data_IF_410766157565
#
_entry.id   IF_410766157565
#
_cell.length_a   1.000
_cell.length_b   1.000
_cell.length_c   1.000
_cell.angle_alpha   90.00
_cell.angle_beta   90.00
_cell.angle_gamma   90.00
#
_symmetry.space_group_name_H-M   'P 1'
#
loop_
_entity.id
_entity.type
_entity.pdbx_description
1 polymer ?
#
# COMPACT_ATOMS: atom_id res chain seq x y z
N UNK A 1 -27.68 9.51 5.50
CA UNK A 1 -26.99 9.58 3.45
C UNK A 1 -25.17 9.82 3.96
N UNK A 2 -24.77 9.15 2.90
CA UNK A 2 -23.42 8.44 3.50
C UNK A 2 -22.37 9.37 4.25
N UNK A 3 -22.56 11.02 3.61
CA UNK A 3 -22.03 11.78 4.15
C UNK A 3 -21.97 12.32 5.68
N UNK A 4 -23.29 11.80 6.12
CA UNK A 4 -23.12 11.95 7.57
C UNK A 4 -22.67 11.03 7.96
N UNK A 5 -22.55 9.52 8.02
CA UNK A 5 -22.20 8.29 8.23
C UNK A 5 -20.26 8.65 8.18
N UNK A 6 -19.87 8.76 6.87
CA UNK A 6 -18.50 9.33 7.11
C UNK A 6 -18.01 10.14 7.98
N UNK A 7 -18.60 10.92 7.86
CA UNK A 7 -18.31 12.65 8.62
C UNK A 7 -18.50 11.99 10.32
N UNK A 8 -19.16 10.82 10.21
CA UNK A 8 -18.97 10.52 12.13
C UNK A 8 -18.09 9.42 12.64
N UNK A 9 -17.81 8.38 11.51
CA UNK A 9 -16.18 7.52 11.22
C UNK A 9 -15.49 8.31 11.70
N UNK A 10 -14.98 9.11 10.40
CA UNK A 10 -14.27 9.93 10.59
C UNK A 10 -13.65 10.79 11.96
N UNK A 11 -14.73 11.14 12.61
CA UNK A 11 -14.42 12.13 13.90
C UNK A 11 -14.44 11.23 15.31
N UNK A 12 -14.46 9.52 14.91
CA UNK A 12 -14.55 8.83 16.02
C UNK A 12 -13.09 8.74 16.02
N UNK A 13 -12.82 8.38 14.99
CA UNK A 13 -11.50 7.59 14.24
C UNK A 13 -10.50 8.23 14.25
N UNK A 14 -10.41 9.39 13.52
CA UNK A 14 -9.69 10.55 13.20
C UNK A 14 -9.05 10.04 11.56
N UNK A 15 -9.71 8.90 10.83
CA UNK A 15 -9.02 8.85 9.73
C UNK A 15 -10.15 9.24 8.54
N UNK A 16 -9.20 10.00 7.59
CA UNK A 16 -10.40 10.71 6.67
C UNK A 16 -10.86 9.78 5.60
N UNK A 17 -12.49 10.23 5.72
CA UNK A 17 -13.04 9.69 4.93
C UNK A 17 -12.94 9.11 3.73
N UNK A 18 -11.89 10.06 3.02
CA UNK A 18 -11.95 10.22 1.21
C UNK A 18 -10.81 8.88 1.30
N UNK A 19 -10.02 8.34 1.89
CA UNK A 19 -8.93 7.16 2.11
C UNK A 19 -9.97 5.91 2.42
N UNK A 20 -11.16 6.30 3.56
CA UNK A 20 -11.89 5.14 3.53
C UNK A 20 -12.92 5.12 1.87
N UNK A 21 -13.15 5.65 1.47
CA UNK A 21 -14.03 5.62 0.24
C UNK A 21 -12.54 4.90 -0.51
N UNK A 22 -11.59 5.44 -0.79
CA UNK A 22 -10.26 4.91 -1.62
C UNK A 22 -10.22 3.70 -1.00
N UNK A 23 -10.43 3.39 -0.26
CA UNK A 23 -10.06 1.49 -0.10
C UNK A 23 -11.55 0.84 -0.48
N UNK A 24 -12.71 1.59 0.04
CA UNK A 24 -13.99 0.58 -0.69
C UNK A 24 -14.07 0.28 -2.17
N UNK A 25 -13.74 1.59 -2.88
CA UNK A 25 -13.78 1.63 -4.02
C UNK A 25 -12.48 0.22 -5.12
N UNK A 26 -11.38 0.64 -4.36
CA UNK A 26 -10.48 -0.41 -4.93
C UNK A 26 -10.67 -1.83 -4.15
N UNK A 27 -11.28 -2.30 -3.46
CA UNK A 27 -11.67 -3.55 -2.53
C UNK A 27 -12.57 -3.90 -3.01
N UNK A 28 -14.07 -3.60 -3.30
CA UNK A 28 -15.03 -3.98 -3.95
C UNK A 28 -15.82 -3.22 -4.63
N UNK A 29 -15.37 -2.11 -5.61
CA UNK A 29 -16.14 -1.20 -6.56
C UNK A 29 -17.17 -0.99 -5.62
N UNK A 30 -17.24 -0.26 -4.36
CA UNK A 30 -18.20 0.43 -3.62
C UNK A 30 -19.02 -0.64 -2.97
N UNK A 31 -18.48 -1.80 -2.77
CA UNK A 31 -19.68 -2.85 -2.28
C UNK A 31 -20.24 -3.75 -3.74
N UNK A 32 -19.76 -3.48 -4.81
CA UNK A 32 -20.59 -4.53 -5.65
C UNK A 32 -20.10 -5.82 -5.97
N UNK A 33 -18.60 -6.46 -5.32
CA UNK A 33 -17.49 -7.02 -5.85
C UNK A 33 -17.40 -7.93 -4.65
N UNK A 34 -17.71 -8.26 -3.57
CA UNK A 34 -17.46 -8.43 -2.11
C UNK A 34 -17.21 -10.03 -2.14
N UNK A 35 -17.14 -10.70 -3.54
CA UNK A 35 -16.75 -11.97 -3.79
C UNK A 35 -17.75 -13.18 -3.55
N UNK A 36 -17.96 -14.27 -4.01
CA UNK A 36 -19.06 -15.05 -3.55
C UNK A 36 -18.74 -16.92 -3.21
N UNK A 37 -17.26 -16.95 -3.35
CA UNK A 37 -16.44 -18.28 -2.76
C UNK A 37 -16.93 -18.55 -1.07
N UNK A 38 -16.83 -19.80 -1.05
CA UNK A 38 -17.02 -20.29 0.20
C UNK A 38 -15.45 -19.96 0.65
N UNK A 39 -15.07 -19.19 2.17
CA UNK A 39 -14.14 -18.69 2.55
C UNK A 39 -13.38 -20.08 3.17
N UNK A 40 -13.68 -20.57 3.93
CA UNK A 40 -13.16 -22.57 4.08
C UNK A 40 -12.65 -23.34 2.98
N UNK A 41 -13.62 -22.87 1.92
CA UNK A 41 -12.84 -23.29 0.54
C UNK A 41 -12.26 -23.09 -0.01
N UNK A 42 -12.21 -21.68 -0.35
CA UNK A 42 -10.67 -20.64 -0.69
C UNK A 42 -9.75 -21.22 0.18
N UNK A 43 -9.78 -20.89 1.70
CA UNK A 43 -8.32 -21.02 2.31
C UNK A 43 -7.96 -22.51 2.53
N UNK A 44 -9.10 -23.58 2.05
CA UNK A 44 -8.15 -25.31 2.42
C UNK A 44 -7.82 -24.96 0.96
N UNK A 45 -8.08 -24.59 -0.38
CA UNK A 45 -7.38 -25.06 -1.80
C UNK A 45 -5.96 -24.66 -1.35
N UNK A 46 -6.30 -23.18 -1.00
CA UNK A 46 -5.05 -22.28 -1.03
C UNK A 46 -3.71 -23.14 -0.10
N UNK A 47 -4.41 -23.92 1.62
CA UNK A 47 -3.61 -25.13 2.10
C UNK A 47 -2.90 -25.80 1.40
N UNK A 48 -4.12 -26.55 0.59
CA UNK A 48 -3.54 -27.94 -0.19
C UNK A 48 -2.59 -27.13 -1.37
N UNK A 49 -2.80 -26.52 -2.19
CA UNK A 49 -1.88 -26.12 -3.64
C UNK A 49 -0.65 -25.75 -2.99
N UNK A 50 -0.13 -25.49 -1.50
CA UNK A 50 1.18 -25.57 -0.63
C UNK A 50 1.41 -23.92 -0.82
N UNK A 51 1.54 -22.99 -1.82
CA UNK A 51 2.14 -22.16 -2.61
C UNK A 51 1.47 -20.86 -1.64
N UNK A 52 1.07 -20.76 -0.30
CA UNK A 52 1.01 -20.04 0.41
C UNK A 52 0.32 -20.72 1.89
N UNK A 53 1.13 -22.14 1.86
CA UNK A 53 0.17 -22.90 3.19
C UNK A 53 -0.24 -22.21 4.39
N UNK A 54 0.97 -21.70 4.95
CA UNK A 54 1.59 -20.90 6.61
C UNK A 54 0.33 -20.15 6.34
N UNK A 55 0.09 -18.90 5.32
CA UNK A 55 -0.90 -18.17 5.51
C UNK A 55 -2.16 -19.04 5.63
N UNK A 56 -2.75 -19.22 4.80
CA UNK A 56 -3.91 -20.44 4.78
C UNK A 56 -4.21 -21.26 6.09
N UNK A 57 -3.00 -21.41 6.43
CA UNK A 57 -3.44 -22.18 7.84
C UNK A 57 -3.75 -21.38 9.11
N UNK A 58 -2.97 -20.02 9.17
CA UNK A 58 -3.22 -18.62 10.14
C UNK A 58 -4.76 -18.61 10.16
N UNK A 59 -5.16 -18.17 8.64
CA UNK A 59 -6.55 -17.83 8.04
C UNK A 59 -7.45 -18.68 8.67
N UNK A 60 -7.30 -20.01 8.08
CA UNK A 60 -8.34 -21.37 8.39
C UNK A 60 -8.35 -21.28 10.16
N UNK A 61 -7.65 -21.15 10.85
CA UNK A 61 -7.90 -21.09 12.44
C UNK A 61 -8.63 -19.84 12.79
N UNK A 62 -8.61 -19.00 12.01
CA UNK A 62 -8.96 -17.59 12.74
C UNK A 62 -10.80 -17.70 11.95
N UNK A 63 -10.52 -18.30 10.49
CA UNK A 63 -12.38 -18.55 10.33
C UNK A 63 -13.19 -19.32 11.14
N UNK A 64 -12.34 -20.06 11.40
CA UNK A 64 -12.88 -21.12 12.62
C UNK A 64 -13.75 -20.53 13.69
N UNK A 65 -12.35 -19.60 14.37
CA UNK A 65 -13.04 -19.00 15.14
C UNK A 65 -14.22 -17.91 15.21
N UNK A 66 -14.17 -17.57 13.77
CA UNK A 66 -15.71 -16.76 13.68
C UNK A 66 -16.88 -17.09 13.46
N UNK A 67 -16.66 -18.32 12.67
CA UNK A 67 -17.84 -19.75 12.93
C UNK A 67 -18.11 -20.07 14.03
N UNK A 68 -17.24 -20.81 15.37
CA UNK A 68 -17.48 -20.72 16.40
C UNK A 68 -18.19 -19.95 16.81
N UNK A 69 -17.53 -18.75 16.87
CA UNK A 69 -18.27 -17.28 17.98
C UNK A 69 -19.74 -17.12 17.20
N UNK A 70 -20.61 -17.81 16.48
CA UNK A 70 -21.69 -17.71 15.45
C UNK A 70 -21.51 -16.54 14.93
N UNK A 71 -20.64 -15.11 15.09
CA UNK A 71 -20.32 -14.08 14.20
C UNK A 71 -20.47 -14.32 12.52
N UNK A 72 -20.56 -15.58 11.97
CA UNK A 72 -21.26 -15.46 10.42
C UNK A 72 -22.05 -16.73 10.67
N UNK A 73 -22.81 -17.15 9.92
CA UNK A 73 -23.46 -18.78 9.50
C UNK A 73 -22.30 -19.06 8.26
N UNK A 74 -22.25 -20.83 8.27
CA UNK A 74 -21.38 -21.17 7.35
C UNK A 74 -21.55 -20.99 5.93
N UNK A 75 -23.19 -20.72 5.98
CA UNK A 75 -23.78 -20.30 4.39
C UNK A 75 -23.19 -19.20 3.44
N UNK A 76 -23.44 -18.11 5.07
CA UNK A 76 -23.09 -16.95 4.22
C UNK A 76 -21.42 -16.42 4.57
N UNK A 77 -20.99 -17.50 4.75
CA UNK A 77 -19.51 -17.11 4.88
C UNK A 77 -18.68 -16.89 3.59
N UNK A 78 -18.82 -15.89 2.83
CA UNK A 78 -18.06 -15.65 1.95
C UNK A 78 -17.58 -15.05 1.32
N UNK A 79 -16.25 -14.79 0.30
CA UNK A 79 -15.46 -13.78 -0.01
C UNK A 79 -14.85 -14.47 -0.80
N UNK A 80 -13.40 -13.70 -1.34
CA UNK A 80 -13.14 -13.55 -2.66
C UNK A 80 -11.84 -15.03 -3.08
N UNK A 81 -11.34 -15.64 -3.63
CA UNK A 81 -10.87 -16.79 -4.16
C UNK A 81 -9.52 -16.92 -2.61
N UNK A 82 -9.09 -15.69 -2.33
CA UNK A 82 -7.95 -15.47 -1.13
C UNK A 82 -9.01 -15.27 0.15
N UNK A 83 -9.61 -15.34 0.15
CA UNK A 83 -10.46 -15.65 1.46
C UNK A 83 -10.59 -14.17 1.81
N UNK A 84 -10.79 -12.98 1.38
CA UNK A 84 -11.05 -11.69 1.30
C UNK A 84 -12.55 -11.02 1.59
N UNK A 85 -13.05 -10.87 2.60
CA UNK A 85 -14.61 -10.92 3.29
C UNK A 85 -15.24 -9.28 3.01
N UNK A 86 -16.49 -9.41 2.39
CA UNK A 86 -17.29 -7.82 3.26
C UNK A 86 -16.36 -6.83 1.54
N UNK A 87 -17.21 -5.80 2.53
CA UNK A 87 -17.12 -4.90 1.44
C UNK A 87 -15.74 -4.18 1.43
N UNK A 88 -14.82 -4.48 2.51
CA UNK A 88 -13.52 -3.87 2.36
C UNK A 88 -12.63 -4.97 2.23
N UNK A 89 -13.20 -6.02 1.92
CA UNK A 89 -12.26 -7.09 1.97
C UNK A 89 -10.97 -7.82 3.26
N UNK A 90 -11.58 -7.51 4.11
CA UNK A 90 -10.96 -8.20 5.36
C UNK A 90 -10.84 -9.41 5.27
N UNK A 91 -9.55 -9.83 5.28
CA UNK A 91 -8.82 -10.93 5.79
C UNK A 91 -9.59 -11.71 7.08
N UNK A 92 -9.68 -13.44 7.47
CA UNK A 92 -10.09 -13.55 8.82
C UNK A 92 -9.85 -13.02 9.93
N UNK A 93 -8.60 -13.36 9.73
CA UNK A 93 -7.78 -12.34 11.12
C UNK A 93 -7.59 -10.85 11.32
N UNK A 94 -7.84 -10.35 9.97
CA UNK A 94 -7.95 -8.87 10.13
C UNK A 94 -9.64 -8.62 10.86
N UNK A 95 -10.40 -9.39 10.57
CA UNK A 95 -11.62 -9.15 11.23
C UNK A 95 -11.82 -9.48 12.58
N UNK A 96 -11.54 -10.55 13.03
CA UNK A 96 -11.08 -11.15 14.39
C UNK A 96 -10.57 -9.58 15.33
N UNK A 97 -9.63 -8.83 14.46
CA UNK A 97 -9.17 -7.97 15.04
C UNK A 97 -8.81 -6.58 15.49
N UNK A 98 -9.79 -6.29 13.88
CA UNK A 98 -10.25 -4.66 13.88
C UNK A 98 -11.94 -4.90 13.26
N UNK A 99 -12.46 -5.87 13.12
CA UNK A 99 -13.94 -5.49 13.09
C UNK A 99 -14.90 -5.05 14.04
N UNK A 100 -16.02 -3.99 13.73
CA UNK A 100 -16.42 -3.39 15.28
C UNK A 100 -18.33 -3.30 14.52
N UNK A 101 -18.70 -3.41 15.71
CA UNK A 101 -20.61 -3.20 15.46
C UNK A 101 -20.54 -1.73 15.17
N UNK A 102 -20.72 -0.63 14.13
CA UNK A 102 -21.34 0.30 14.20
C UNK A 102 -22.43 0.85 14.70
N UNK A 103 -23.34 -0.47 13.99
CA UNK A 103 -24.71 -0.19 14.37
C UNK A 103 -25.56 -0.13 15.59
N UNK A 104 -24.77 -1.00 16.27
CA UNK A 104 -25.06 -1.12 17.66
C UNK A 104 -25.95 -2.39 17.49
N UNK A 105 -26.09 -3.41 16.82
CA UNK A 105 -27.33 -4.48 16.68
C UNK A 105 -26.68 -5.81 17.54
N UNK A 106 -25.45 -5.68 17.70
CA UNK A 106 -24.61 -7.11 18.59
C UNK A 106 -23.82 -8.10 17.44
N UNK A 107 -23.59 -7.38 16.08
CA UNK A 107 -23.23 -8.32 15.01
C UNK A 107 -21.76 -7.06 14.13
N UNK A 108 -21.18 -7.96 13.77
CA UNK A 108 -20.15 -6.92 12.94
C UNK A 108 -19.84 -7.48 11.90
N UNK A 109 -21.25 -7.04 10.96
CA UNK A 109 -21.35 -7.48 9.70
C UNK A 109 -20.74 -6.92 8.65
N UNK A 110 -19.69 -7.15 8.25
CA UNK A 110 -18.77 -6.33 6.93
C UNK A 110 -19.04 -6.78 5.49
N UNK A 111 -20.19 -7.88 5.74
CA UNK A 111 -20.88 -8.47 4.21
C UNK A 111 -22.53 -7.14 4.07
N UNK A 112 -23.14 -7.01 5.34
CA UNK A 112 -24.35 -6.40 5.12
C UNK A 112 -24.45 -4.95 4.95
N UNK A 113 -23.27 -4.97 6.20
CA UNK A 113 -23.41 -3.47 6.41
C UNK A 113 -22.33 -2.63 6.28
N UNK A 114 -22.41 -1.65 5.48
CA UNK A 114 -21.48 -1.00 4.99
C UNK A 114 -21.02 -0.04 5.80
N UNK A 115 -21.73 0.31 7.05
CA UNK A 115 -21.54 1.22 8.54
C UNK A 115 -20.46 -0.03 8.86
N UNK A 116 -20.70 -0.59 9.30
CA UNK A 116 -19.84 -1.70 10.00
C UNK A 116 -18.48 -2.05 9.21
N UNK A 117 -18.38 -1.78 8.14
CA UNK A 117 -17.24 -2.33 7.05
C UNK A 117 -16.30 -1.13 7.17
N UNK A 118 -17.17 0.13 6.53
CA UNK A 118 -16.57 1.39 6.90
C UNK A 118 -15.37 1.71 8.14
N UNK A 119 -16.46 2.00 9.30
CA UNK A 119 -16.19 1.71 10.81
C UNK A 119 -14.58 0.68 11.11
N UNK A 120 -15.05 -0.80 10.17
CA UNK A 120 -13.80 -1.26 10.54
C UNK A 120 -12.55 -0.97 10.09
N UNK A 121 -12.69 -0.21 8.98
CA UNK A 121 -11.54 -0.11 7.78
C UNK A 121 -10.74 1.03 8.87
N UNK A 122 -11.65 2.47 9.29
CA UNK A 122 -11.26 3.25 10.13
C UNK A 122 -10.69 2.79 11.17
N UNK A 123 -10.96 1.90 12.02
CA UNK A 123 -10.42 1.14 13.48
C UNK A 123 -9.04 0.34 12.75
N UNK A 124 -8.99 -0.52 11.73
CA UNK A 124 -7.96 -0.77 11.35
C UNK A 124 -6.70 0.20 11.35
N UNK A 125 -7.02 1.14 10.18
CA UNK A 125 -5.94 2.22 9.97
C UNK A 125 -5.55 3.15 11.06
N UNK A 126 -6.75 3.28 12.16
CA UNK A 126 -6.63 4.23 13.16
C UNK A 126 -4.94 3.47 14.14
N UNK A 127 -5.38 1.95 14.02
CA UNK A 127 -4.74 1.09 15.22
C UNK A 127 -3.02 0.86 14.17
N UNK A 128 -3.57 1.14 13.10
CA UNK A 128 -2.21 1.05 12.14
C UNK A 128 -1.12 2.55 12.26
N UNK A 129 -2.10 3.15 12.65
CA UNK A 129 -0.88 4.70 13.62
C UNK A 129 -1.60 5.65 12.37
N UNK A 130 -2.40 5.61 11.67
CA UNK A 130 -3.20 6.78 10.84
C UNK A 130 -3.59 8.00 11.92
N UNK A 131 -2.94 9.33 11.88
CA UNK A 131 -3.02 10.62 12.24
C UNK A 131 -3.56 11.68 11.18
N UNK A 132 -4.85 12.22 11.88
CA UNK A 132 -5.54 13.24 11.35
C UNK A 132 -5.08 14.88 10.90
N UNK A 133 -3.63 14.74 11.79
CA UNK A 133 -2.80 15.90 11.35
C UNK A 133 -1.98 16.01 9.59
N UNK A 134 -2.13 14.96 8.90
CA UNK A 134 -1.21 14.74 8.27
C UNK A 134 -2.14 13.79 6.83
N UNK A 135 -1.64 14.24 5.50
CA UNK A 135 -2.38 13.36 4.52
C UNK A 135 -1.52 12.23 4.43
N UNK A 136 -1.59 11.22 3.85
CA UNK A 136 -1.36 10.20 2.70
C UNK A 136 0.29 10.11 2.08
N UNK A 137 0.21 11.22 1.95
CA UNK A 137 1.61 11.84 0.68
C UNK A 137 0.86 13.41 -0.16
N UNK A 138 1.99 13.43 -1.12
CA UNK A 138 2.01 14.59 -2.05
C UNK A 138 2.59 14.22 -3.12
N UNK A 139 1.97 14.12 -4.18
CA UNK A 139 2.84 14.24 -5.77
C UNK A 139 3.73 15.42 -5.54
N UNK A 140 5.20 15.08 -5.74
CA UNK A 140 6.25 16.24 -5.93
C UNK A 140 7.28 16.45 -7.01
N UNK A 141 7.57 17.81 -7.17
CA UNK A 141 8.61 17.86 -7.99
C UNK A 141 9.76 17.73 -7.34
N UNK A 142 11.03 17.48 -7.98
CA UNK A 142 12.44 17.38 -7.67
C UNK A 142 13.06 18.22 -8.32
N UNK A 143 14.12 19.25 -7.71
CA UNK A 143 14.91 19.96 -8.16
C UNK A 143 16.01 19.25 -9.33
N UNK A 144 16.71 19.69 -10.04
CA UNK A 144 17.35 19.13 -11.10
C UNK A 144 18.69 18.67 -10.41
N UNK A 145 19.45 19.33 -9.29
CA UNK A 145 21.02 19.31 -8.53
C UNK A 145 20.17 18.19 -7.46
N UNK A 146 18.58 17.43 -7.37
CA UNK A 146 18.58 17.11 -6.36
C UNK A 146 19.34 15.98 -6.34
N UNK A 147 19.77 15.70 -4.67
CA UNK A 147 20.31 14.96 -4.41
C UNK A 147 20.00 13.49 -4.19
N UNK A 148 20.08 12.52 -5.01
CA UNK A 148 19.32 10.91 -5.29
C UNK A 148 19.82 10.13 -4.32
N UNK A 149 20.93 10.10 -3.49
CA UNK A 149 21.03 9.45 -2.22
C UNK A 149 20.04 10.17 -1.04
N UNK A 150 19.02 10.72 -1.10
CA UNK A 150 18.10 10.96 -0.07
C UNK A 150 16.73 10.53 -0.11
N UNK A 151 16.80 9.83 -1.62
CA UNK A 151 15.64 9.27 -2.08
C UNK A 151 15.70 7.53 -0.92
N UNK A 152 13.96 7.20 -0.60
CA UNK A 152 13.97 5.61 0.01
C UNK A 152 13.41 5.89 1.70
N UNK A 153 13.09 5.06 1.99
CA UNK A 153 11.83 5.34 3.00
C UNK A 153 12.92 4.84 4.59
N UNK A 154 14.08 4.65 4.36
CA UNK A 154 15.13 4.68 5.87
C UNK A 154 15.46 6.56 5.57
N UNK A 155 15.14 7.33 5.13
CA UNK A 155 15.77 9.10 4.59
C UNK A 155 14.42 10.15 4.80
N UNK A 156 13.60 9.74 6.79
CA UNK A 156 12.43 10.44 7.17
C UNK A 156 12.82 11.74 7.11
N UNK A 157 12.37 12.57 7.40
CA UNK A 157 12.68 14.09 7.67
C UNK A 157 11.42 14.94 7.45
N UNK A 158 11.44 15.97 8.93
CA UNK A 158 10.55 16.77 8.39
C UNK A 158 10.08 16.97 6.86
N UNK A 159 8.61 17.61 6.28
CA UNK A 159 8.46 17.93 5.07
C UNK A 159 9.36 20.02 4.90
N UNK A 160 9.35 20.50 6.26
CA UNK A 160 10.10 22.05 6.48
C UNK A 160 11.68 21.62 5.85
N UNK A 161 12.17 20.76 6.02
CA UNK A 161 13.56 20.19 5.65
C UNK A 161 13.51 20.07 4.18
N UNK A 162 12.40 18.93 3.54
CA UNK A 162 12.16 18.64 1.91
C UNK A 162 12.11 19.87 1.32
N UNK A 163 10.90 20.71 1.83
CA UNK A 163 10.82 22.07 1.37
C UNK A 163 12.79 23.27 1.31
N UNK A 164 13.55 22.98 2.35
CA UNK A 164 14.70 23.71 2.11
C UNK A 164 15.58 22.94 1.11
N UNK A 165 15.15 21.67 0.84
CA UNK A 165 15.85 20.90 -0.36
C UNK A 165 15.59 21.61 -1.73
N UNK A 166 14.59 22.15 -1.72
CA UNK A 166 13.92 22.33 -3.00
C UNK A 166 12.78 21.61 -3.68
N UNK A 167 12.07 20.65 -2.67
CA UNK A 167 11.21 19.88 -3.22
C UNK A 167 9.47 20.79 -2.82
N UNK A 168 8.88 20.82 -4.22
CA UNK A 168 7.49 21.14 -4.30
C UNK A 168 6.53 20.37 -4.45
N UNK A 169 5.09 21.04 -3.77
CA UNK A 169 4.22 19.96 -4.69
C UNK A 169 4.01 19.82 -6.18
N UNK A 170 3.58 18.90 -6.85
CA UNK A 170 3.88 18.71 -8.01
C UNK A 170 2.81 19.84 -8.85
N UNK A 171 1.13 19.87 -8.46
CA UNK A 171 0.09 20.54 -8.56
C UNK A 171 0.46 21.72 -8.60
N UNK A 172 2.20 22.65 -7.75
CA UNK A 172 1.54 24.37 -7.65
C UNK A 172 0.82 24.78 -6.29
N UNK A 173 0.71 23.78 -5.61
CA UNK A 173 -0.29 23.92 -4.24
C UNK A 173 0.86 23.76 -3.08
N UNK A 174 0.39 23.82 -1.71
CA UNK A 174 1.31 24.59 -0.57
C UNK A 174 1.66 22.80 0.09
N UNK A 175 2.44 22.58 0.79
CA UNK A 175 2.34 21.56 2.03
C UNK A 175 1.67 21.89 3.12
N UNK A 176 0.44 21.19 3.55
CA UNK A 176 -0.03 21.27 4.29
C UNK A 176 0.23 20.74 6.44
N UNK A 177 1.08 20.09 6.14
CA UNK A 177 1.54 19.21 7.37
C UNK A 177 3.51 19.85 7.53
N UNK A 178 3.56 21.07 7.25
CA UNK A 178 5.31 21.03 7.56
C UNK A 178 6.14 20.31 8.38
N UNK A 179 5.54 20.22 9.87
CA UNK A 179 6.07 19.14 10.52
C UNK A 179 6.42 17.92 10.75
N UNK A 180 5.63 17.11 9.68
CA UNK A 180 5.06 15.82 9.28
C UNK A 180 6.41 15.10 8.97
N UNK A 181 7.16 13.94 9.40
CA UNK A 181 8.03 12.95 8.97
C UNK A 181 7.49 12.86 7.18
N UNK A 182 8.47 12.90 6.76
CA UNK A 182 8.09 12.20 5.07
C UNK A 182 8.91 11.64 4.67
N UNK A 183 9.04 10.69 3.56
CA UNK A 183 10.19 10.17 2.74
C UNK A 183 10.06 10.17 1.37
N UNK A 184 11.03 10.20 0.29
CA UNK A 184 10.58 10.40 -1.18
C UNK A 184 10.52 9.16 -1.97
N UNK A 185 9.82 8.98 -2.71
CA UNK A 185 9.42 7.53 -2.91
C UNK A 185 9.30 7.81 -4.17
N UNK A 186 9.65 7.15 -5.45
CA UNK A 186 10.07 6.77 -6.75
C UNK A 186 9.58 5.56 -7.18
N UNK A 187 8.33 5.64 -7.29
CA UNK A 187 7.63 3.93 -7.60
C UNK A 187 7.93 3.20 -8.99
N UNK A 188 8.09 3.95 -9.85
CA UNK A 188 8.51 3.68 -11.31
C UNK A 188 10.40 4.31 -11.45
N UNK A 189 11.43 4.28 -10.21
CA UNK A 189 12.58 5.13 -10.91
C UNK A 189 12.53 6.78 -11.15
N UNK A 190 13.39 7.44 -11.35
CA UNK A 190 13.45 8.98 -11.18
C UNK A 190 12.87 9.57 -12.45
N UNK A 191 12.76 8.87 -13.51
CA UNK A 191 12.05 9.37 -14.74
C UNK A 191 10.06 9.36 -14.33
N UNK A 192 10.00 8.41 -13.49
CA UNK A 192 8.36 8.94 -13.36
C UNK A 192 8.02 9.83 -12.06
N UNK A 193 6.99 10.07 -11.71
CA UNK A 193 6.58 10.85 -10.53
C UNK A 193 6.74 10.38 -9.15
N UNK A 194 7.45 11.08 -8.78
CA UNK A 194 7.68 11.26 -7.24
C UNK A 194 6.55 11.40 -5.97
N UNK A 195 7.15 11.18 -5.51
CA UNK A 195 6.07 11.15 -4.19
C UNK A 195 6.61 11.29 -2.49
N UNK A 196 6.31 12.18 -1.88
CA UNK A 196 6.41 13.04 -0.13
C UNK A 196 5.80 12.12 0.38
N UNK A 197 5.96 10.85 0.95
CA UNK A 197 4.96 10.11 1.71
C UNK A 197 5.00 10.31 2.87
N UNK A 198 3.84 10.12 3.92
CA UNK A 198 3.89 10.37 5.00
C UNK A 198 3.62 9.24 6.09
N UNK A 199 3.66 8.84 7.14
CA UNK A 199 3.15 7.56 8.03
C UNK A 199 2.14 6.89 7.76
N UNK A 200 0.94 8.04 7.28
CA UNK A 200 -0.32 7.95 6.82
C UNK A 200 -0.34 6.67 5.91
N UNK A 201 0.97 7.05 4.94
CA UNK A 201 1.18 6.04 3.84
C UNK A 201 1.33 4.40 4.31
N UNK A 202 1.84 4.49 5.17
CA UNK A 202 2.54 3.54 5.96
C UNK A 202 1.39 2.67 6.47
N UNK A 203 0.14 3.44 7.12
CA UNK A 203 -1.05 3.13 7.61
C UNK A 203 -1.88 2.50 6.66
N UNK A 204 -1.65 3.08 5.25
CA UNK A 204 -2.76 1.93 4.19
C UNK A 204 -1.74 1.03 3.99
N UNK A 205 -0.53 1.18 3.71
CA UNK A 205 0.45 0.12 3.17
C UNK A 205 0.14 -1.39 4.41
N UNK A 206 -0.21 -1.16 5.50
CA UNK A 206 -0.31 -1.99 6.39
C UNK A 206 -1.83 -2.96 6.43
N UNK A 207 -2.92 -2.30 5.31
CA UNK A 207 -4.03 -2.79 4.90
C UNK A 207 -4.00 -3.82 3.96
N UNK A 208 -2.91 -3.37 2.91
CA UNK A 208 -2.36 -4.10 1.92
C UNK A 208 -0.82 -3.98 1.16
N UNK A 209 -0.37 -4.60 1.52
CA UNK A 209 1.73 -4.52 1.36
C UNK A 209 2.00 -3.98 0.23
N UNK A 210 1.61 -2.92 -0.53
CA UNK A 210 2.09 -2.91 -1.97
C UNK A 210 2.29 -1.33 -2.11
N UNK A 211 3.06 -0.17 -2.38
CA UNK A 211 3.33 0.74 -2.88
C UNK A 211 2.13 1.30 -4.01
N UNK A 212 1.98 0.43 -4.80
CA UNK A 212 0.76 0.55 -6.08
C UNK A 212 -0.53 0.35 -5.23
N UNK A 213 -0.85 -0.14 -4.33
CA UNK A 213 -1.84 0.18 -3.72
C UNK A 213 -2.30 0.99 -3.11
N UNK A 214 -1.13 1.52 -2.47
CA UNK A 214 -1.13 2.71 -1.57
C UNK A 214 -1.18 3.74 -2.52
N UNK A 215 -0.57 4.14 -2.66
CA UNK A 215 -0.72 5.40 -3.93
C UNK A 215 -2.15 5.77 -4.70
N UNK A 216 -2.80 4.19 -5.07
CA UNK A 216 -3.72 4.00 -5.53
C UNK A 216 -5.10 4.86 -4.88
N UNK A 217 -5.20 3.68 -3.46
CA UNK A 217 -5.77 4.58 -2.52
C UNK A 217 -6.32 5.77 -2.20
N UNK A 218 -4.59 6.60 -2.04
CA UNK A 218 -4.07 7.49 -1.43
C UNK A 218 -5.01 8.54 -2.70
N UNK A 219 -4.35 8.66 -3.94
CA UNK A 219 -4.58 8.94 -4.99
C UNK A 219 -6.17 8.83 -5.32
N UNK A 220 -7.16 7.92 -5.38
CA UNK A 220 -8.18 7.87 -5.19
C UNK A 220 -9.21 8.58 -4.40
N UNK A 221 -9.04 8.50 -2.79
CA UNK A 221 -9.04 9.41 -1.88
C UNK A 221 -8.97 11.09 -2.39
N UNK A 222 -8.09 11.59 -3.19
CA UNK A 222 -7.26 12.93 -3.33
C UNK A 222 -8.72 13.31 -4.98
N UNK A 223 -8.82 12.22 -5.25
CA UNK A 223 -9.62 12.43 -6.71
C UNK A 223 -11.20 12.43 -6.40
N UNK A 224 -11.63 11.67 -5.04
CA UNK A 224 -13.01 12.05 -4.93
C UNK A 224 -12.85 13.04 -3.94
N UNK A 225 -12.18 13.85 -3.08
CA UNK A 225 -11.94 15.17 -2.93
C UNK A 225 -11.99 16.39 -3.82
N UNK A 226 -11.28 16.09 -5.23
CA UNK A 226 -11.39 16.96 -6.14
C UNK A 226 -10.38 17.33 -6.39
N UNK A 227 -9.24 16.63 -6.38
CA UNK A 227 -7.94 16.69 -6.42
C UNK A 227 -7.79 16.52 -8.29
N UNK A 228 -6.70 17.28 -9.04
CA UNK A 228 -5.91 16.74 -9.78
C UNK A 228 -6.06 15.36 -10.52
N UNK A 229 -5.38 15.42 -11.48
CA UNK A 229 -4.77 14.00 -11.78
C UNK A 229 -3.54 14.00 -11.72
N UNK A 230 -2.56 12.97 -10.97
CA UNK A 230 -1.05 12.86 -11.02
C UNK A 230 -0.47 13.50 -12.09
N UNK A 231 0.87 14.58 -12.16
CA UNK A 231 0.65 15.36 -13.70
C UNK A 231 1.73 15.06 -13.45
N UNK A 232 3.07 13.78 -13.06
CA UNK A 232 4.26 13.31 -14.33
C UNK A 232 3.62 12.07 -14.54
N UNK A 233 4.71 12.14 -15.39
CA UNK A 233 4.04 10.81 -16.63
C UNK A 233 4.88 9.93 -16.01
N UNK A 234 4.57 8.62 -16.22
CA UNK A 234 4.39 7.52 -15.90
C UNK A 234 5.34 7.18 -17.25
N UNK A 235 6.75 6.69 -17.17
CA UNK A 235 7.48 6.16 -17.70
C UNK A 235 6.80 4.60 -18.82
N UNK A 236 7.83 4.55 -19.67
CA UNK A 236 6.81 3.89 -20.78
C UNK A 236 8.28 2.46 -20.02
N UNK A 237 8.14 1.28 -19.46
CA UNK A 237 8.53 0.79 -18.70
C UNK A 237 9.50 -0.76 -19.86
N UNK A 238 9.57 -0.42 -20.56
CA UNK A 238 10.50 -1.57 -21.40
C UNK A 238 11.84 -1.66 -20.93
N UNK A 239 12.11 -3.02 -20.13
CA UNK A 239 13.31 -2.79 -19.90
C UNK A 239 14.07 -4.02 -20.87
N UNK A 240 15.61 -3.56 -20.96
CA UNK A 240 16.53 -4.57 -21.88
C UNK A 240 17.02 -5.66 -21.73
N UNK A 241 16.29 -5.87 -20.23
CA UNK A 241 16.29 -6.91 -19.05
C UNK A 241 14.69 -8.07 -19.40
N UNK A 242 15.33 -9.21 -19.89
CA UNK A 242 14.42 -10.52 -20.13
C UNK A 242 13.55 -10.54 -18.31
N UNK A 243 12.76 -11.05 -18.55
CA UNK A 243 12.12 -11.72 -16.90
C UNK A 243 13.18 -12.27 -16.24
N UNK A 244 13.88 -13.08 -16.45
CA UNK A 244 14.68 -13.80 -16.04
C UNK A 244 15.98 -13.01 -15.40
N UNK A 245 16.50 -12.11 -16.69
CA UNK A 245 17.29 -11.10 -15.86
C UNK A 245 16.85 -10.32 -14.84
N UNK A 246 15.56 -10.03 -14.98
CA UNK A 246 15.16 -8.81 -13.39
C UNK A 246 15.04 -9.88 -12.47
N UNK A 247 14.72 -11.16 -12.58
CA UNK A 247 14.44 -11.73 -11.64
C UNK A 247 15.77 -12.06 -10.63
N UNK A 248 16.81 -12.05 -11.96
CA UNK A 248 18.26 -12.33 -11.30
C UNK A 248 18.88 -10.95 -10.61
N UNK A 249 18.41 -9.77 -11.11
CA UNK A 249 19.20 -8.84 -10.48
C UNK A 249 18.57 -8.57 -9.51
N UNK A 250 17.45 -8.44 -9.01
CA UNK A 250 16.87 -8.44 -7.87
C UNK A 250 17.68 -9.48 -6.81
N UNK A 251 17.91 -10.55 -7.34
CA UNK A 251 18.36 -11.44 -5.98
C UNK A 251 19.86 -11.12 -5.67
N UNK A 252 20.31 -10.37 -7.20
CA UNK A 252 21.62 -10.45 -6.61
C UNK A 252 21.90 -8.83 -5.79
N UNK A 253 21.16 -8.00 -5.66
CA UNK A 253 21.19 -7.13 -5.26
C UNK A 253 20.41 -7.30 -3.77
N UNK A 254 19.53 -8.18 -3.59
CA UNK A 254 19.51 -8.73 -2.09
C UNK A 254 20.68 -9.31 -1.50
N UNK A 255 21.26 -10.26 -2.45
CA UNK A 255 22.39 -10.87 -1.44
C UNK A 255 23.48 -10.29 -1.42
N UNK A 256 23.67 -9.29 -1.92
CA UNK A 256 24.60 -7.97 -1.47
C UNK A 256 23.98 -7.14 -0.71
N UNK A 257 23.08 -7.31 0.10
CA UNK A 257 22.47 -6.73 1.34
C UNK A 257 21.03 -5.96 0.91
N UNK A 258 21.34 -5.18 -0.15
CA UNK A 258 20.14 -4.41 -1.15
C UNK A 258 18.82 -4.91 -0.89
N UNK A 259 18.23 -4.06 -0.48
CA UNK A 259 16.49 -5.19 -0.28
C UNK A 259 15.61 -4.88 -0.76
N UNK A 260 15.57 -5.86 -2.38
CA UNK A 260 14.35 -5.07 -3.11
C UNK A 260 13.19 -5.01 -2.88
N UNK A 261 12.49 -5.84 -1.81
CA UNK A 261 11.23 -6.18 -1.71
C UNK A 261 10.59 -7.76 -2.24
N UNK A 262 11.85 -8.13 -3.09
CA UNK A 262 11.01 -9.80 -3.36
C UNK A 262 11.86 -9.87 -4.71
N UNK A 263 12.05 -10.82 -5.53
CA UNK A 263 12.91 -11.51 -6.46
C UNK A 263 11.50 -11.86 -8.08
N UNK A 264 10.81 -10.83 -7.45
CA UNK A 264 9.50 -11.54 -9.06
C UNK A 264 9.55 -11.10 -10.24
N UNK A 265 10.65 -10.65 -10.46
CA UNK A 265 11.19 -9.50 -11.71
C UNK A 265 10.04 -8.71 -11.92
N UNK A 266 9.32 -7.80 -10.72
CA UNK A 266 8.32 -6.38 -11.31
C UNK A 266 9.79 -5.50 -10.60
N UNK A 267 10.01 -4.51 -11.31
CA UNK A 267 10.82 -3.42 -10.56
C UNK A 267 9.99 -2.53 -9.82
N UNK A 268 9.74 -2.24 -8.34
CA UNK A 268 8.61 -1.38 -7.91
C UNK A 268 9.78 -0.79 -6.85
N UNK A 269 9.58 0.50 -6.39
CA UNK A 269 9.87 1.33 -5.37
C UNK A 269 11.19 0.78 -4.39
N UNK A 270 10.76 -0.11 -3.65
CA UNK A 270 12.14 -0.89 -3.46
C UNK A 270 13.72 -1.53 -4.19
N UNK A 271 12.74 -1.95 -5.26
CA UNK A 271 14.34 -1.85 -6.43
C UNK A 271 15.07 -0.94 -7.04
N UNK A 272 14.09 0.18 -6.94
CA UNK A 272 14.80 1.44 -7.51
C UNK A 272 15.80 2.22 -6.63
N UNK A 273 15.28 2.11 -5.29
CA UNK A 273 16.20 2.58 -3.65
C UNK A 273 17.17 1.47 -3.53
N UNK A 274 17.04 -0.09 -3.61
CA UNK A 274 18.38 -0.44 -3.94
C UNK A 274 19.47 -0.48 -4.88
N UNK A 275 18.88 -0.68 -6.34
CA UNK A 275 19.61 -0.06 -7.56
C UNK A 275 20.32 1.32 -6.79
N UNK A 276 19.75 2.32 -6.31
CA UNK A 276 20.43 3.91 -6.00
C UNK A 276 21.80 3.25 -4.93
N UNK A 277 20.69 2.97 -3.86
CA UNK A 277 21.72 2.47 -2.64
C UNK A 277 23.14 1.55 -3.07
N UNK A 278 22.83 0.47 -3.99
CA UNK A 278 24.53 -0.36 -4.72
C UNK A 278 25.08 0.81 -5.43
N UNK A 279 24.65 1.71 -6.41
CA UNK A 279 25.38 2.36 -7.19
C UNK A 279 26.29 3.67 -6.03
N UNK A 280 25.46 3.79 -5.11
CA UNK A 280 26.08 4.54 -4.17
C UNK A 280 27.65 4.16 -3.56
N UNK A 281 26.82 2.88 -3.22
CA UNK A 281 27.76 1.94 -2.52
C UNK A 281 29.36 1.83 -3.46
N UNK A 282 29.55 1.54 -4.45
CA UNK A 282 30.27 1.34 -5.45
C UNK A 282 30.66 2.52 -6.29
N UNK A 283 30.44 3.88 -6.02
CA UNK A 283 31.04 4.86 -6.66
C UNK A 283 30.22 5.03 -8.41
N UNK A 284 28.97 4.55 -8.71
CA UNK A 284 28.06 5.05 -10.23
C UNK A 284 27.43 6.04 -9.73
N UNK A 285 27.12 6.81 -10.86
CA UNK A 285 26.14 7.49 -11.06
C UNK A 285 24.54 6.90 -10.70
N UNK A 286 24.11 7.50 -9.77
CA UNK A 286 22.84 7.75 -8.95
C UNK A 286 21.75 7.87 -10.05
N UNK A 287 21.49 7.18 -11.51
CA UNK A 287 20.60 6.85 -12.07
C UNK A 287 19.19 6.01 -11.73
N UNK A 288 19.59 5.36 -10.51
CA UNK A 288 18.25 4.33 -10.39
C UNK A 288 18.47 2.89 -11.44
N UNK A 289 18.58 3.33 -12.79
CA UNK A 289 18.05 2.66 -13.92
C UNK A 289 18.27 1.34 -13.74
N UNK A 290 17.56 0.21 -13.72
CA UNK A 290 17.85 -1.33 -13.61
C UNK A 290 18.23 -1.38 -15.59
N UNK A 291 19.43 -1.92 -15.37
CA UNK A 291 19.57 -2.35 -17.09
C UNK A 291 20.66 -3.67 -17.18
N UNK A 292 20.98 -3.83 -18.14
CA UNK A 292 21.80 -4.91 -18.84
C UNK A 292 23.25 -5.25 -17.87
N UNK A 293 23.82 -3.50 -18.22
CA UNK A 293 24.94 -2.92 -17.76
C UNK A 293 25.15 -3.00 -15.94
N UNK A 294 23.67 -3.00 -15.62
CA UNK A 294 23.65 -3.24 -13.90
C UNK A 294 24.24 -4.44 -13.32
N UNK A 295 23.01 -5.26 -14.70
CA UNK A 295 23.06 -6.19 -13.75
C UNK A 295 24.60 -7.13 -14.09
N UNK A 296 25.36 -7.81 -15.49
CA UNK A 296 26.40 -7.48 -15.91
C UNK A 296 27.64 -7.26 -14.39
N UNK A 297 27.85 -6.05 -14.14
CA UNK A 297 28.20 -5.68 -13.10
C UNK A 297 27.79 -6.14 -11.49
N UNK A 298 26.63 -6.62 -11.39
CA UNK A 298 26.33 -7.40 -10.02
C UNK A 298 26.90 -9.06 -10.26
N UNK A 299 26.96 -9.49 -11.36
CA UNK A 299 27.64 -10.59 -11.84
C UNK A 299 28.95 -10.77 -11.74
N UNK A 300 29.59 -9.47 -11.65
CA UNK A 300 31.10 -9.73 -10.99
C UNK A 300 31.76 -9.18 -9.70
N UNK A 301 30.54 -8.97 -8.95
CA UNK A 301 30.53 -8.00 -7.63
C UNK A 301 30.15 -9.74 -6.20
N UNK A 302 30.15 -10.94 -7.19
CA UNK A 302 29.53 -11.87 -6.37
C UNK A 302 31.10 -12.43 -6.29
#
# INVERSE_FOLDING_TARGET
SEAALLSAIEKKYGVDRHILLGIWGMESNFGKDKGSMGVMRSLATLSYAGRKKKYANEQIIAALKILKKGMRSPRDFTGSWAAAMGHTQFIPTSYLSYAVDWTGDGQKDIWGSKEDALASTANYLAKAGWKSDRPWGWEVKLPGNFNKALIGRAKWRPIAEWMKLGITPANGGAFNAPQADAFVMIPQGIEGPAFLVTKNFQAIMAYNFSHSYAIAVGHLGDRIRGAGPIVGAWPDVSYDLSFAQRVELQRRLSSLGFETGGNDGRFGARTYEAIIAYQKSVGLPLDGKPSAKLLERLKGAG
#
